data_IF_424120941279
#
_entry.id   IF_424120941279
#
_cell.length_a   1.000
_cell.length_b   1.000
_cell.length_c   1.000
_cell.angle_alpha   90.00
_cell.angle_beta   90.00
_cell.angle_gamma   90.00
#
_symmetry.space_group_name_H-M   'P 1'
#
loop_
_entity.id
_entity.type
_entity.pdbx_description
1 polymer ?
#
# COMPACT_ATOMS: atom_id res chain seq x y z
N UNK A 1 12.00 59.89 22.26
CA UNK A 1 12.22 58.32 23.01
C UNK A 1 12.68 57.81 21.81
N UNK A 2 13.91 56.61 22.08
CA UNK A 2 14.60 56.29 20.98
C UNK A 2 14.35 54.35 21.20
N UNK A 3 14.08 54.00 20.36
CA UNK A 3 14.11 52.68 20.14
C UNK A 3 14.99 51.76 20.17
N UNK A 4 15.60 51.01 21.16
CA UNK A 4 16.23 50.19 21.67
C UNK A 4 16.96 49.35 20.45
N UNK A 5 18.26 49.34 19.79
CA UNK A 5 18.22 48.59 18.44
C UNK A 5 18.05 47.04 18.92
N UNK A 6 18.33 46.75 20.10
CA UNK A 6 17.84 45.27 20.44
C UNK A 6 16.12 44.68 20.38
N UNK A 7 15.58 45.62 20.28
CA UNK A 7 13.60 45.75 19.73
C UNK A 7 13.68 45.67 18.25
N UNK A 8 14.86 46.30 17.91
CA UNK A 8 14.35 46.17 16.18
C UNK A 8 14.88 45.14 15.79
N UNK A 9 15.32 44.38 16.19
CA UNK A 9 16.47 42.90 16.00
C UNK A 9 15.61 41.79 16.19
N UNK A 10 14.58 41.84 17.56
CA UNK A 10 13.73 41.17 17.52
C UNK A 10 12.71 41.40 16.79
N UNK A 11 12.16 42.20 16.05
CA UNK A 11 11.20 42.23 15.44
C UNK A 11 11.20 41.95 13.89
N UNK A 12 12.83 42.24 13.23
CA UNK A 12 13.05 41.66 12.33
C UNK A 12 13.18 39.81 12.76
N UNK A 13 13.67 39.40 13.55
CA UNK A 13 13.59 37.76 13.66
C UNK A 13 12.33 37.19 13.82
N UNK A 14 11.53 38.41 14.58
CA UNK A 14 10.13 37.34 14.62
C UNK A 14 9.35 37.50 13.20
N UNK A 15 9.33 38.55 12.57
CA UNK A 15 8.97 38.49 10.87
C UNK A 15 9.29 37.46 10.20
N UNK A 16 11.10 37.61 10.41
CA UNK A 16 11.37 36.47 9.43
C UNK A 16 10.42 35.15 9.45
N UNK A 17 10.69 34.46 11.00
CA UNK A 17 9.81 33.45 11.64
C UNK A 17 8.52 33.26 11.06
N UNK A 18 7.51 34.39 11.03
CA UNK A 18 6.44 34.81 10.69
C UNK A 18 6.02 34.05 9.46
N UNK A 19 7.05 34.59 8.65
CA UNK A 19 7.19 34.89 6.98
C UNK A 19 7.49 33.13 6.64
N UNK A 20 8.13 33.10 7.35
CA UNK A 20 8.97 31.27 7.10
C UNK A 20 7.16 30.14 7.18
N UNK A 21 6.70 30.64 8.74
CA UNK A 21 5.41 29.53 8.95
C UNK A 21 4.30 30.03 7.37
N UNK A 22 4.23 31.41 7.31
CA UNK A 22 3.12 31.32 6.11
C UNK A 22 3.56 31.36 5.24
N UNK A 23 4.89 31.11 4.68
CA UNK A 23 5.15 30.52 3.29
C UNK A 23 5.09 29.05 3.01
N UNK A 24 5.51 28.81 4.18
CA UNK A 24 5.27 27.01 4.42
C UNK A 24 4.04 26.17 4.43
N UNK A 25 2.74 27.17 4.37
CA UNK A 25 1.53 26.62 4.57
C UNK A 25 0.95 27.09 3.32
N UNK A 26 1.02 27.73 2.01
CA UNK A 26 0.96 28.12 0.89
C UNK A 26 0.47 26.88 0.37
N UNK A 27 0.54 25.26 0.23
CA UNK A 27 0.52 24.22 -0.21
C UNK A 27 0.30 23.53 0.55
N UNK A 28 -0.78 23.57 2.00
CA UNK A 28 -1.27 22.45 2.72
C UNK A 28 -2.41 21.66 1.92
N UNK A 29 -2.59 20.84 1.35
CA UNK A 29 -3.66 19.90 0.73
C UNK A 29 -4.77 20.01 1.67
N UNK A 30 -6.34 20.10 1.37
CA UNK A 30 -6.96 19.50 2.06
C UNK A 30 -6.84 18.40 3.08
N UNK A 31 -7.75 18.14 4.28
CA UNK A 31 -7.88 16.97 4.30
C UNK A 31 -8.48 15.89 3.75
N UNK A 32 -9.05 16.47 2.71
CA UNK A 32 -9.94 15.24 1.84
C UNK A 32 -8.75 14.67 0.83
N UNK A 33 -8.05 16.30 0.03
CA UNK A 33 -6.99 15.73 -1.07
C UNK A 33 -6.24 14.89 -0.53
N UNK A 34 -5.79 15.13 0.50
CA UNK A 34 -4.82 14.19 1.10
C UNK A 34 -5.45 12.76 1.74
N UNK A 35 -6.59 12.75 2.12
CA UNK A 35 -7.11 10.92 1.72
C UNK A 35 -7.32 10.25 -0.03
N UNK A 36 -7.87 11.07 -0.20
CA UNK A 36 -7.89 10.91 -1.80
C UNK A 36 -6.72 10.14 -2.17
N UNK A 37 -5.50 11.16 -2.14
CA UNK A 37 -4.17 10.76 -2.98
C UNK A 37 -3.64 9.87 -1.92
N UNK A 38 -3.56 9.53 -0.72
CA UNK A 38 -3.43 8.62 -0.05
C UNK A 38 -4.01 7.10 -0.90
N UNK A 39 -5.33 7.00 -1.10
CA UNK A 39 -5.77 5.81 -1.55
C UNK A 39 -5.63 5.70 -2.84
N UNK A 40 -5.34 6.60 -3.77
CA UNK A 40 -4.56 6.54 -5.30
C UNK A 40 -3.17 5.81 -4.92
N UNK A 41 -2.42 6.42 -4.15
CA UNK A 41 -1.07 5.84 -4.50
C UNK A 41 -1.61 4.22 -3.59
N UNK A 42 -1.47 4.19 -2.61
CA UNK A 42 -1.96 2.55 -1.99
C UNK A 42 -2.61 1.67 -2.81
N UNK A 43 -3.67 2.43 -3.93
CA UNK A 43 -4.14 1.12 -4.77
C UNK A 43 -3.47 0.95 -5.85
N UNK A 44 -2.66 2.18 -6.17
CA UNK A 44 -1.48 1.74 -7.58
C UNK A 44 -0.31 0.49 -7.02
N UNK A 45 -0.08 1.24 -5.85
CA UNK A 45 1.28 0.41 -5.07
C UNK A 45 0.34 -1.26 -5.09
N UNK A 46 -0.91 -1.56 -4.70
CA UNK A 46 -1.09 -2.80 -4.79
C UNK A 46 -1.43 -3.36 -6.26
N UNK A 47 -1.69 -2.73 -7.25
CA UNK A 47 -1.48 -3.34 -8.60
C UNK A 47 -0.50 -3.52 -9.13
N UNK A 48 0.69 -3.62 -8.49
CA UNK A 48 1.92 -3.96 -8.80
C UNK A 48 2.94 -4.70 -7.56
N UNK A 49 2.10 -4.77 -6.57
CA UNK A 49 2.60 -5.73 -5.48
C UNK A 49 1.97 -7.43 -5.52
N UNK A 50 0.33 -7.34 -6.29
CA UNK A 50 0.05 -8.26 -6.75
C UNK A 50 1.10 -9.26 -7.80
N UNK A 51 1.63 -8.68 -8.46
CA UNK A 51 2.63 -9.29 -9.29
C UNK A 51 3.93 -9.61 -9.09
N UNK A 52 4.63 -9.10 -8.05
CA UNK A 52 6.16 -9.30 -7.03
C UNK A 52 5.37 -8.85 -5.51
N UNK A 53 5.43 -9.98 -5.15
CA UNK A 53 4.91 -9.68 -3.83
C UNK A 53 6.05 -9.46 -2.30
N UNK A 54 7.36 -8.80 -2.81
CA UNK A 54 8.12 -9.12 -2.11
C UNK A 54 8.54 -7.21 -1.15
N UNK A 55 9.12 -7.30 0.05
CA UNK A 55 8.99 -6.28 1.07
C UNK A 55 9.68 -5.14 0.27
N UNK A 56 10.92 -5.87 -0.49
CA UNK A 56 11.87 -4.80 -0.92
C UNK A 56 10.70 -4.17 -2.11
N UNK A 57 10.79 -5.14 -3.05
CA UNK A 57 9.50 -4.45 -3.91
C UNK A 57 8.25 -3.16 -3.92
N UNK A 58 7.66 -3.85 -2.64
CA UNK A 58 6.73 -2.88 -2.26
C UNK A 58 7.37 -1.58 -1.26
N UNK A 59 8.64 -1.52 -0.77
CA UNK A 59 9.36 -0.69 -0.52
C UNK A 59 9.62 0.59 -1.35
N UNK A 60 9.69 0.06 -2.72
CA UNK A 60 11.03 0.71 -3.73
C UNK A 60 9.71 1.33 -4.54
N UNK A 61 8.39 0.80 -5.01
CA UNK A 61 7.40 1.28 -5.38
C UNK A 61 6.56 1.99 -5.15
N UNK A 62 6.16 1.76 -3.70
CA UNK A 62 5.78 2.68 -2.69
C UNK A 62 6.27 4.56 -3.29
N UNK A 63 7.95 4.59 -2.79
CA UNK A 63 8.54 5.15 -2.75
C UNK A 63 8.26 6.08 -4.34
N UNK A 64 8.93 5.36 -5.52
CA UNK A 64 8.47 5.49 -6.58
C UNK A 64 7.04 6.43 -6.82
N UNK A 65 6.03 5.89 -6.63
CA UNK A 65 4.44 6.19 -6.47
C UNK A 65 4.03 7.64 -5.71
N UNK A 66 4.77 7.54 -4.31
CA UNK A 66 4.79 8.69 -3.69
C UNK A 66 5.46 10.05 -4.40
N UNK A 67 6.85 9.83 -5.14
CA UNK A 67 7.66 10.92 -5.99
C UNK A 67 6.61 11.50 -7.06
N UNK A 68 5.49 10.72 -7.78
CA UNK A 68 4.59 11.02 -8.85
C UNK A 68 3.91 11.97 -8.49
N UNK A 69 3.43 11.86 -7.51
CA UNK A 69 2.29 12.96 -7.02
C UNK A 69 3.09 14.17 -6.26
N UNK A 70 2.85 15.60 -6.92
CA UNK A 70 4.16 16.23 -6.61
C UNK A 70 3.47 17.14 -5.43
N UNK A 71 1.98 17.04 -4.99
CA UNK A 71 1.47 17.64 -3.97
C UNK A 71 1.49 16.89 -3.12
N UNK A 72 1.44 15.91 -2.89
CA UNK A 72 1.27 14.76 -1.91
C UNK A 72 2.55 14.25 -1.49
N UNK A 73 3.69 14.74 -2.13
CA UNK A 73 4.84 13.76 -2.09
C UNK A 73 5.95 14.21 -0.83
N UNK A 74 5.80 15.19 -0.73
CA UNK A 74 6.70 15.01 0.63
C UNK A 74 6.01 14.47 1.63
N UNK A 75 4.57 14.58 2.29
CA UNK A 75 3.90 13.81 3.06
C UNK A 75 3.85 12.49 2.71
N UNK A 76 3.33 12.25 1.73
CA UNK A 76 3.60 10.58 1.23
C UNK A 76 4.69 10.20 1.95
N UNK A 77 6.01 10.40 1.51
CA UNK A 77 7.16 10.27 1.86
C UNK A 77 7.43 10.27 3.21
N UNK A 78 7.27 10.99 4.23
CA UNK A 78 6.91 11.04 5.85
C UNK A 78 6.00 9.64 6.33
N UNK A 79 4.80 9.84 5.61
CA UNK A 79 4.12 9.35 6.28
C UNK A 79 4.11 7.52 5.73
N UNK A 80 4.24 7.04 4.69
CA UNK A 80 3.69 5.97 3.97
C UNK A 80 5.57 5.27 4.28
N UNK A 81 6.31 5.67 4.06
CA UNK A 81 7.37 4.95 4.42
C UNK A 81 8.05 4.51 5.44
N UNK A 82 7.93 5.10 6.95
CA UNK A 82 8.42 4.56 8.00
C UNK A 82 6.95 3.51 8.33
N UNK A 83 5.62 3.80 7.57
CA UNK A 83 4.76 2.34 7.95
C UNK A 83 4.52 1.08 6.79
N UNK A 84 5.48 1.06 5.97
CA UNK A 84 6.02 0.42 4.59
C UNK A 84 4.77 -1.32 5.12
N UNK A 85 5.73 -1.66 6.54
CA UNK A 85 5.22 -3.07 7.48
C UNK A 85 3.71 -3.00 7.77
N UNK A 86 3.46 -1.96 7.95
CA UNK A 86 1.81 -2.24 8.32
C UNK A 86 0.79 -2.34 7.05
N UNK A 87 1.25 -1.45 5.62
CA UNK A 87 0.72 -1.70 4.71
C UNK A 87 1.14 -2.71 3.75
N UNK A 88 2.16 -3.69 3.39
CA UNK A 88 2.30 -4.92 3.86
C UNK A 88 1.34 -6.03 4.37
N UNK A 89 1.24 -5.85 5.48
CA UNK A 89 0.49 -6.70 6.08
C UNK A 89 -1.11 -6.29 5.61
N UNK A 90 -1.48 -5.32 5.51
CA UNK A 90 -3.00 -5.24 4.85
C UNK A 90 -2.87 -5.84 3.36
N UNK A 91 -1.82 -5.46 2.28
CA UNK A 91 -1.68 -6.19 0.92
C UNK A 91 -1.78 -7.55 1.42
N UNK A 92 -1.00 -8.16 2.26
CA UNK A 92 -1.05 -9.85 2.30
C UNK A 92 -2.30 -10.54 2.78
N UNK A 93 -2.68 -10.18 3.72
CA UNK A 93 -4.06 -9.97 3.95
C UNK A 93 -5.40 -10.47 3.22
N UNK A 94 -5.19 -8.91 2.34
CA UNK A 94 -5.94 -9.38 1.01
C UNK A 94 -5.98 -10.30 0.28
N UNK A 95 -4.09 -10.71 -0.35
CA UNK A 95 -3.86 -11.40 -0.71
C UNK A 95 -4.00 -13.05 -0.86
N UNK A 96 -3.66 -13.31 0.68
CA UNK A 96 -3.98 -14.89 1.61
C UNK A 96 -5.61 -14.87 1.80
N UNK A 97 -6.89 -14.22 1.21
CA UNK A 97 -7.89 -14.43 1.65
C UNK A 97 -8.54 -15.30 0.46
N UNK A 98 -8.34 -16.55 1.15
CA UNK A 98 -8.72 -17.82 -0.22
C UNK A 98 -10.32 -18.12 -0.63
N UNK A 99 -11.33 -16.79 -0.39
CA UNK A 99 -12.42 -17.16 -0.45
C UNK A 99 -12.82 -15.93 -1.46
N UNK A 100 -11.86 -15.13 -1.62
CA UNK A 100 -11.97 -14.33 -2.74
C UNK A 100 -11.76 -14.49 -4.67
N UNK A 101 -12.42 -14.57 -5.05
CA UNK A 101 -12.43 -14.53 -6.41
C UNK A 101 -11.57 -13.81 -7.16
N UNK A 102 -11.72 -12.41 -6.85
CA UNK A 102 -10.74 -11.37 -7.06
C UNK A 102 -10.44 -10.62 -5.77
N UNK A 103 -9.18 -10.66 -4.83
CA UNK A 103 -8.71 -10.23 -4.12
C UNK A 103 -8.60 -8.54 -4.40
N UNK A 104 -9.64 -8.21 -3.82
CA UNK A 104 -10.00 -6.26 -3.71
C UNK A 104 -9.45 -5.65 -2.46
N UNK A 105 -8.35 -5.08 -2.43
CA UNK A 105 -7.45 -4.02 -2.16
C UNK A 105 -8.49 -3.12 -1.70
N UNK A 106 -9.12 -3.04 -0.46
CA UNK A 106 -9.43 -1.44 -0.13
C UNK A 106 -8.54 -0.24 0.40
N UNK A 107 -8.37 0.58 0.03
CA UNK A 107 -7.27 1.32 0.37
C UNK A 107 -7.21 2.54 1.60
N UNK A 108 -8.86 2.31 1.62
CA UNK A 108 -9.08 3.30 2.47
C UNK A 108 -8.96 3.01 4.05
N UNK A 109 -9.29 1.56 3.95
CA UNK A 109 -9.13 1.10 5.69
C UNK A 109 -7.63 1.40 5.98
N UNK A 110 -6.49 0.87 5.27
CA UNK A 110 -4.97 1.22 5.27
C UNK A 110 -4.85 2.85 5.46
N UNK A 111 -5.29 3.24 4.78
CA UNK A 111 -5.23 4.98 4.83
C UNK A 111 -6.01 5.78 6.47
N UNK A 112 -7.07 4.89 6.55
CA UNK A 112 -7.54 5.34 7.73
C UNK A 112 -6.76 4.94 9.24
N UNK A 113 -6.36 3.82 9.44
CA UNK A 113 -5.08 3.28 9.96
C UNK A 113 -3.67 4.07 10.32
N UNK A 114 -3.32 4.81 8.67
CA UNK A 114 -2.21 5.91 8.95
C UNK A 114 -2.74 7.24 9.22
N UNK A 115 -4.01 7.33 9.30
CA UNK A 115 -4.26 9.07 9.33
C UNK A 115 -4.29 10.01 8.30
N UNK A 116 -4.41 9.24 7.58
CA UNK A 116 -4.59 10.04 6.35
C UNK A 116 -5.91 10.04 5.79
N UNK A 117 -6.99 9.70 6.30
CA UNK A 117 -8.50 9.42 5.95
C UNK A 117 -9.60 9.48 7.50
N UNK A 118 -9.48 10.77 8.05
CA UNK A 118 -10.76 10.20 9.09
C UNK A 118 -11.99 9.55 8.19
N UNK A 119 -12.78 9.73 9.38
CA UNK A 119 -14.26 9.06 9.49
C UNK A 119 -15.39 9.69 8.29
N UNK A 120 -15.39 10.96 7.87
CA UNK A 120 -15.99 11.58 7.18
C UNK A 120 -15.68 11.48 5.75
N UNK A 121 -14.76 11.36 5.65
CA UNK A 121 -14.07 10.83 4.20
C UNK A 121 -14.50 9.57 3.88
N UNK A 122 -14.40 9.74 2.52
CA UNK A 122 -15.62 8.68 1.66
C UNK A 122 -14.66 7.94 0.54
N UNK A 123 -15.16 6.05 0.58
CA UNK A 123 -14.15 5.42 0.20
C UNK A 123 -14.03 6.01 -1.64
N UNK A 124 -12.55 5.57 -1.97
CA UNK A 124 -12.77 6.48 -3.54
C UNK A 124 -13.56 4.78 -4.19
N UNK A 125 -14.69 5.03 -5.37
CA UNK A 125 -15.00 4.09 -6.05
C UNK A 125 -14.46 4.35 -7.44
N UNK A 126 -13.72 5.05 -7.70
CA UNK A 126 -12.66 5.04 -9.08
C UNK A 126 -11.63 5.80 -8.87
N UNK A 127 -10.45 4.97 -9.40
CA UNK A 127 -9.08 5.20 -8.98
C UNK A 127 -9.12 5.49 -10.99
N UNK A 128 -9.11 6.82 -11.15
CA UNK A 128 -9.19 7.09 -12.54
C UNK A 128 -8.19 6.52 -13.47
N UNK A 129 -8.23 6.56 -14.76
CA UNK A 129 -7.39 6.57 -15.91
C UNK A 129 -6.05 7.84 -15.68
N UNK A 130 -5.03 8.06 -16.45
CA UNK A 130 -4.21 9.21 -15.60
C UNK A 130 -3.66 9.46 -14.41
N UNK A 131 -2.35 8.70 -14.88
CA UNK A 131 -0.63 9.00 -15.41
C UNK A 131 -0.17 7.64 -15.99
N UNK A 132 0.45 7.70 -16.95
CA UNK A 132 1.30 6.92 -17.76
C UNK A 132 1.15 5.28 -16.77
N UNK A 133 0.35 4.81 -17.05
CA UNK A 133 0.38 3.37 -16.70
C UNK A 133 1.24 2.27 -18.06
N UNK A 134 1.70 1.55 -17.90
CA UNK A 134 2.65 0.43 -19.39
C UNK A 134 1.02 0.29 -19.21
N UNK A 135 0.61 0.05 -20.82
CA UNK A 135 -0.30 -1.01 -21.24
C UNK A 135 0.17 -2.46 -20.90
N UNK A 136 -0.76 -3.26 -19.87
CA UNK A 136 0.09 -4.50 -20.10
C UNK A 136 -0.48 -5.06 -18.29
N UNK A 137 -1.09 -4.45 -17.79
CA UNK A 137 -1.43 -5.22 -16.15
C UNK A 137 -3.25 -4.67 -16.34
N UNK A 138 -3.88 -4.97 -17.67
CA UNK A 138 -5.18 -4.99 -17.34
C UNK A 138 -5.54 -6.08 -17.07
N UNK A 139 -6.31 -6.26 -15.97
CA UNK A 139 -7.50 -7.57 -15.54
C UNK A 139 -7.85 -8.05 -17.30
N UNK A 140 -6.82 -9.15 -17.38
CA UNK A 140 -7.81 -10.40 -18.84
C UNK A 140 -8.60 -11.04 -17.60
N UNK A 141 -10.27 -10.94 -17.24
CA UNK A 141 -11.53 -11.46 -17.03
C UNK A 141 -12.51 -11.11 -17.01
N UNK A 142 -12.74 -10.41 -18.32
CA UNK A 142 -14.30 -10.25 -18.59
C UNK A 142 -14.53 -11.09 -19.05
N UNK A 143 -15.01 -12.34 -18.92
CA UNK A 143 -15.93 -13.66 -19.41
C UNK A 143 -16.94 -13.39 -19.88
N UNK A 144 -17.48 -12.66 -21.36
CA UNK A 144 -18.41 -12.15 -22.45
C UNK A 144 -18.48 -13.69 -22.57
N UNK A 145 -19.96 -14.50 -21.57
CA UNK A 145 -20.71 -15.49 -22.33
C UNK A 145 -21.06 -14.82 -23.91
N UNK A 146 -20.64 -15.80 -25.23
CA UNK A 146 -21.40 -15.80 -26.27
C UNK A 146 -22.49 -17.03 -25.86
N UNK A 147 -23.87 -16.80 -25.55
CA UNK A 147 -25.04 -17.37 -25.99
C UNK A 147 -25.46 -17.65 -27.95
N UNK A 148 -25.58 -18.79 -27.80
CA UNK A 148 -26.59 -19.13 -28.85
C UNK A 148 -26.18 -19.22 -30.61
N UNK A 149 -25.16 -20.18 -31.55
CA UNK A 149 -26.11 -20.55 -31.99
C UNK A 149 -25.88 -22.21 -32.79
N UNK A 150 -27.17 -22.54 -32.77
CA UNK A 150 -27.00 -24.02 -32.57
C UNK A 150 -26.94 -25.04 -34.24
N UNK A 151 -26.31 -25.92 -34.38
CA UNK A 151 -26.41 -26.79 -34.83
C UNK A 151 -25.70 -28.56 -34.49
N UNK A 152 -26.70 -29.24 -34.39
CA UNK A 152 -26.70 -30.89 -34.54
C UNK A 152 -25.45 -31.62 -34.54
N UNK A 153 -25.63 -32.65 -33.95
CA UNK A 153 -25.35 -34.15 -34.20
C UNK A 153 -24.38 -34.83 -34.27
N UNK A 154 -24.03 -35.55 -33.60
CA UNK A 154 -23.71 -37.34 -33.66
C UNK A 154 -22.82 -38.30 -32.63
N UNK A 155 -23.05 -38.91 -32.35
CA UNK A 155 -23.75 -40.21 -31.49
C UNK A 155 -21.64 -40.54 -31.06
N UNK A 156 -21.86 -41.40 -29.60
CA UNK A 156 -21.55 -42.22 -29.21
C UNK A 156 -20.80 -42.91 -27.59
N UNK A 157 -21.53 -43.08 -26.53
CA UNK A 157 -21.62 -44.38 -26.27
C UNK A 157 -19.95 -44.96 -26.09
N UNK A 158 -19.79 -45.21 -24.99
CA UNK A 158 -20.35 -46.07 -23.64
C UNK A 158 -19.10 -46.25 -22.42
N UNK A 159 -19.75 -46.33 -21.18
CA UNK A 159 -19.30 -46.96 -19.75
C UNK A 159 -18.05 -47.06 -19.68
N UNK A 160 -18.43 -46.80 -17.81
CA UNK A 160 -16.94 -47.79 -17.14
C UNK A 160 -16.65 -47.36 -16.09
N UNK A 161 -17.10 -46.77 -14.73
CA UNK A 161 -17.04 -47.90 -13.43
C UNK A 161 -15.83 -47.18 -12.66
N UNK A 162 -16.45 -46.54 -11.25
CA UNK A 162 -16.02 -47.08 -10.17
C UNK A 162 -14.59 -47.11 -9.75
N UNK A 163 -14.05 -46.49 -8.79
CA UNK A 163 -14.15 -46.95 -7.31
C UNK A 163 -13.93 -45.79 -6.53
N UNK A 164 -14.10 -45.55 -5.09
CA UNK A 164 -13.36 -44.58 -4.08
C UNK A 164 -12.46 -45.32 -3.68
N UNK A 165 -11.83 -44.62 -2.89
CA UNK A 165 -10.93 -44.79 -1.92
C UNK A 165 -10.52 -43.05 -0.62
N UNK A 166 -11.23 -43.34 0.38
CA UNK A 166 -10.54 -42.54 1.56
C UNK A 166 -9.69 -43.03 2.18
N UNK A 167 -8.42 -42.29 2.14
CA UNK A 167 -7.70 -42.39 3.13
C UNK A 167 -7.50 -40.73 4.00
N UNK A 168 -7.29 -41.13 5.59
CA UNK A 168 -6.91 -40.09 6.16
C UNK A 168 -5.97 -39.95 6.92
N UNK A 169 -4.86 -38.92 7.31
CA UNK A 169 -4.63 -38.98 8.65
C UNK A 169 -3.73 -37.56 8.45
N UNK A 170 -4.39 -36.77 9.57
CA UNK A 170 -4.13 -36.49 11.00
C UNK A 170 -2.84 -36.96 11.21
N UNK A 171 -2.13 -35.74 11.62
CA UNK A 171 -1.21 -35.38 12.33
C UNK A 171 -1.10 -34.64 13.35
N UNK A 172 -1.06 -34.20 14.60
CA UNK A 172 -0.53 -33.40 15.65
C UNK A 172 0.04 -32.97 16.37
N UNK A 173 0.46 -31.36 16.50
CA UNK A 173 0.91 -30.59 17.64
C UNK A 173 1.79 -31.60 18.21
N UNK A 174 3.40 -30.95 18.15
CA UNK A 174 4.28 -30.91 19.23
C UNK A 174 4.28 -29.60 19.48
N UNK A 175 3.95 -28.78 21.15
CA UNK A 175 4.15 -27.86 21.84
C UNK A 175 5.52 -28.32 22.13
N UNK A 176 6.87 -27.23 21.97
CA UNK A 176 7.95 -27.18 23.57
C UNK A 176 8.24 -25.73 23.56
N UNK A 177 7.65 -25.86 24.95
CA UNK A 177 8.17 -24.56 26.09
C UNK A 177 9.41 -25.00 26.59
N UNK A 178 10.29 -24.27 26.43
CA UNK A 178 11.64 -23.97 27.01
C UNK A 178 11.93 -22.20 26.94
N UNK A 179 11.62 -21.22 28.27
CA UNK A 179 12.53 -20.98 28.98
C UNK A 179 13.24 -19.98 28.24
N UNK A 180 13.51 -18.72 28.81
CA UNK A 180 14.29 -17.68 29.40
C UNK A 180 16.32 -17.61 29.32
N UNK A 181 16.95 -16.55 28.67
CA UNK A 181 17.73 -15.91 29.22
C UNK A 181 17.77 -14.88 28.37
N UNK A 182 17.84 -13.81 29.69
CA UNK A 182 18.20 -12.28 28.96
C UNK A 182 20.02 -12.70 28.85
N UNK A 183 20.95 -12.03 27.92
CA UNK A 183 22.21 -11.64 27.67
C UNK A 183 22.05 -10.30 27.08
N UNK A 184 22.15 -8.93 27.66
CA UNK A 184 22.64 -7.58 27.02
C UNK A 184 24.03 -7.91 26.34
N UNK A 185 24.15 -6.89 25.19
CA UNK A 185 25.62 -6.99 24.89
C UNK A 185 25.36 -6.32 23.32
N UNK A 186 25.49 -4.72 23.87
CA UNK A 186 26.32 -3.85 22.75
C UNK A 186 26.67 -4.62 21.77
N UNK A 187 27.34 -4.26 20.72
CA UNK A 187 27.97 -3.80 19.74
C UNK A 187 27.76 -3.13 18.52
N UNK A 188 28.22 -1.62 19.02
CA UNK A 188 28.33 -0.96 17.77
C UNK A 188 29.36 -1.53 16.60
N UNK A 189 28.94 -1.55 15.21
CA UNK A 189 30.19 -0.59 14.13
C UNK A 189 29.72 -1.07 13.04
N UNK A 190 29.34 -0.23 12.33
CA UNK A 190 29.78 -0.31 10.74
C UNK A 190 29.45 -1.33 9.97
N UNK A 191 29.20 -1.12 8.77
CA UNK A 191 29.00 -1.54 7.46
C UNK A 191 27.90 -0.41 6.70
N UNK A 192 28.81 0.70 6.01
CA UNK A 192 28.32 1.76 5.25
C UNK A 192 28.92 0.63 3.72
N UNK A 193 27.96 1.12 2.75
CA UNK A 193 28.23 1.43 1.30
C UNK A 193 27.50 -0.56 0.79
N UNK A 194 26.45 -0.05 0.21
CA UNK A 194 26.07 -1.13 -1.26
C UNK A 194 25.24 -0.10 -1.67
N UNK A 195 25.56 0.71 -2.83
CA UNK A 195 25.25 0.76 -4.36
C UNK A 195 23.65 1.38 -4.66
N UNK A 196 23.42 2.35 -5.00
CA UNK A 196 22.62 2.86 -6.40
C UNK A 196 22.59 1.97 -7.26
N UNK A 197 21.70 1.27 -7.64
CA UNK A 197 20.90 0.61 -9.05
C UNK A 197 19.45 1.18 -9.27
#
# INVERSE_FOLDING_TARGET
>A
MGIRPSVLVALFTFCLIWLMMETNFVGALSNEEMCDQCQKVLYRTFLYYRVQTTKRFLRHKLKHLCKRYFEYRRHCLITMMPRVDLIWVDMEKVLNEENSVTPEFKPYGTCAAMKECDKEHRPLTTFGPDDGMPEGVAAADASEIPTTATTESSSRQTSGSTESTATSSSWSTTETTTTATAVESDNESSLLMLDFF
#
